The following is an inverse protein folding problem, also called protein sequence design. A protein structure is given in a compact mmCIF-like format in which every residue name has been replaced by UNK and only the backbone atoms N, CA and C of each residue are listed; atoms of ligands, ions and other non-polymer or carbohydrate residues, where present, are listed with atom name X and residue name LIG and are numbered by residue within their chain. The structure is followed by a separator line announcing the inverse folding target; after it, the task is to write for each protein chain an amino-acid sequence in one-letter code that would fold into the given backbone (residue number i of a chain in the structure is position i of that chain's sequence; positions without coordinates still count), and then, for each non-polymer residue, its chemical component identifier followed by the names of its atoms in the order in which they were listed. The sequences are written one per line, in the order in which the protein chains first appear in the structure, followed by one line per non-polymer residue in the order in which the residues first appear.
data_IF_936157883594
#
_entry.id   IF_936157883594
#
_cell.length_a   1.000
_cell.length_b   1.000
_cell.length_c   1.000
_cell.angle_alpha   90.00
_cell.angle_beta   90.00
_cell.angle_gamma   90.00
#
_symmetry.space_group_name_H-M   'P 1'
#
loop_
_entity.id
_entity.type
_entity.pdbx_description
1 polymer ?
#
# COMPACT_ATOMS: atom_id res chain seq x y z
N UNK A 1 -13.11 14.35 3.88
CA UNK A 1 -13.31 13.18 4.23
C UNK A 1 -11.48 13.19 4.39
N UNK A 2 -10.93 12.27 5.49
CA UNK A 2 -9.67 12.12 6.21
C UNK A 2 -9.19 11.29 4.65
N UNK A 3 -7.92 10.92 4.12
CA UNK A 3 -7.43 10.34 3.54
C UNK A 3 -7.39 9.24 4.03
N UNK A 4 -7.71 8.10 3.59
CA UNK A 4 -7.23 6.43 4.62
C UNK A 4 -5.39 6.69 4.39
N UNK A 5 -4.98 5.36 5.53
CA UNK A 5 -3.81 5.01 4.94
C UNK A 5 -3.47 4.30 4.08
N UNK A 6 -4.54 3.43 3.39
CA UNK A 6 -4.06 2.84 2.11
C UNK A 6 -4.09 3.44 0.85
N UNK A 7 -5.08 4.78 0.78
CA UNK A 7 -4.96 5.87 0.16
C UNK A 7 -2.99 6.91 -0.14
N UNK A 8 -3.37 7.06 1.27
CA UNK A 8 -1.46 7.66 2.00
C UNK A 8 -0.67 6.89 0.90
N UNK A 9 -0.49 5.62 1.52
CA UNK A 9 0.37 4.78 0.70
C UNK A 9 0.36 4.54 -0.63
N UNK A 10 -0.55 4.79 -1.33
CA UNK A 10 -0.69 4.73 -2.23
C UNK A 10 -0.09 6.11 -3.10
N UNK A 11 -0.56 7.30 -2.69
CA UNK A 11 -0.07 8.34 -3.17
C UNK A 11 1.27 8.57 -2.79
N UNK A 12 1.74 8.04 -1.81
CA UNK A 12 4.05 8.76 -1.45
C UNK A 12 4.32 7.50 -2.38
N UNK A 13 3.68 6.53 -2.45
CA UNK A 13 4.31 5.37 -3.50
C UNK A 13 4.69 5.57 -4.85
N UNK A 14 3.48 7.05 -5.46
CA UNK A 14 3.05 7.42 -6.74
C UNK A 14 4.41 8.74 -6.97
N UNK A 15 3.84 9.59 -5.75
CA UNK A 15 5.09 10.40 -5.60
C UNK A 15 6.24 10.29 -5.71
N UNK A 16 7.43 8.91 -5.16
CA UNK A 16 8.31 8.27 -5.15
C UNK A 16 8.55 7.61 -6.77
N UNK A 17 7.47 7.64 -7.78
CA UNK A 17 7.83 6.66 -9.11
C UNK A 17 7.86 5.11 -8.84
N UNK A 18 7.87 4.64 -7.32
CA UNK A 18 7.71 3.34 -7.45
C UNK A 18 6.47 2.58 -7.47
N UNK A 19 6.92 1.33 -8.51
CA UNK A 19 5.83 0.57 -8.89
C UNK A 19 5.48 -0.22 -7.37
N UNK A 20 4.31 -1.15 -7.80
CA UNK A 20 3.54 -1.49 -6.24
C UNK A 20 4.58 -2.88 -6.05
N UNK A 21 4.93 -3.61 -6.64
CA UNK A 21 5.90 -4.90 -6.55
C UNK A 21 7.18 -4.12 -6.15
N UNK A 22 8.06 -2.85 -6.31
CA UNK A 22 8.88 -2.64 -5.71
C UNK A 22 8.68 -2.29 -4.89
N UNK A 23 7.82 -1.85 -4.25
CA UNK A 23 7.74 -1.37 -3.03
C UNK A 23 6.98 -2.49 -2.11
N UNK A 24 6.32 -3.78 -2.45
CA UNK A 24 6.29 -4.66 -1.47
C UNK A 24 7.54 -5.45 -1.27
N UNK A 25 8.02 -5.34 -2.24
CA UNK A 25 9.65 -5.80 -1.91
C UNK A 25 10.64 -5.15 -0.88
N UNK A 26 10.37 -3.93 -1.27
CA UNK A 26 11.19 -3.21 -0.36
C UNK A 26 10.85 -2.96 1.05
N UNK A 27 9.18 -3.05 1.36
CA UNK A 27 8.89 -3.70 3.07
C UNK A 27 8.80 -4.87 3.27
N UNK A 28 9.19 -5.69 2.12
CA UNK A 28 9.45 -6.91 2.88
C UNK A 28 7.74 -7.94 2.78
N UNK A 29 6.79 -7.46 1.92
CA UNK A 29 5.40 -8.27 2.06
C UNK A 29 5.19 -8.77 0.57
N UNK A 30 4.20 -9.08 0.24
CA UNK A 30 3.63 -9.70 -0.63
C UNK A 30 2.77 -8.41 -1.73
N UNK A 31 2.90 -8.34 -2.95
CA UNK A 31 2.53 -7.45 -3.82
C UNK A 31 0.83 -7.48 -4.11
N UNK A 32 0.41 -8.78 -3.48
CA UNK A 32 -1.21 -8.93 -3.57
C UNK A 32 -2.06 -8.23 -2.34
N UNK A 33 -1.01 -8.41 -0.72
CA UNK A 33 -1.28 -7.89 0.19
C UNK A 33 -1.22 -6.14 0.19
N UNK A 34 -0.22 -5.68 -0.54
CA UNK A 34 -0.02 -4.17 -0.39
C UNK A 34 -1.12 -4.24 -1.34
N UNK A 35 -1.78 -4.15 -2.44
CA UNK A 35 -2.77 -4.03 -3.33
C UNK A 35 -4.04 -3.82 -2.48
N UNK A 36 -4.64 -4.95 -1.93
CA UNK A 36 -5.18 -4.94 -0.75
C UNK A 36 -5.34 -3.82 0.11
N UNK A 37 -4.09 -3.25 1.04
CA UNK A 37 -4.18 -2.29 2.02
C UNK A 37 -4.43 -1.13 1.24
N UNK A 38 -4.01 -0.87 0.07
CA UNK A 38 -4.02 0.10 -1.01
C UNK A 38 -5.48 0.67 -1.05
N UNK A 39 -6.52 -0.23 -1.48
CA UNK A 39 -7.77 -0.12 -2.01
C UNK A 39 -8.80 -0.55 -1.09
N UNK A 40 -8.61 -0.69 0.33
CA UNK A 40 -9.66 -0.99 1.37
C UNK A 40 -9.68 -2.14 2.00
N UNK A 41 -9.05 -3.13 1.03
CA UNK A 41 -9.95 -4.65 1.08
C UNK A 41 -9.53 -5.20 2.71
N UNK A 42 -8.17 -4.89 3.15
CA UNK A 42 -7.62 -5.22 4.58
C UNK A 42 -7.62 -4.29 5.32
N UNK A 43 -7.28 -4.24 6.56
CA UNK A 43 -7.11 -3.51 7.50
C UNK A 43 -5.98 -3.65 7.73
N UNK A 44 -5.08 -2.57 8.02
CA UNK A 44 -3.47 -2.33 8.00
C UNK A 44 -3.08 -3.46 9.09
N UNK A 45 -3.79 -3.64 9.79
CA UNK A 45 -3.20 -4.21 11.08
C UNK A 45 -3.78 -6.14 10.93
N UNK A 46 -3.18 -7.15 10.22
CA UNK A 46 -3.57 -8.56 10.70
C UNK A 46 -3.86 -9.15 11.42
N UNK A 47 -5.06 -9.64 12.04
CA UNK A 47 -5.28 -10.44 13.01
C UNK A 47 -4.66 -11.58 13.35
#
# INVERSE_FOLDING_TARGET
MAETFGQRIRRVRKERKLGLRQTATKAGISATFLSRVETEKEPATPS
#
